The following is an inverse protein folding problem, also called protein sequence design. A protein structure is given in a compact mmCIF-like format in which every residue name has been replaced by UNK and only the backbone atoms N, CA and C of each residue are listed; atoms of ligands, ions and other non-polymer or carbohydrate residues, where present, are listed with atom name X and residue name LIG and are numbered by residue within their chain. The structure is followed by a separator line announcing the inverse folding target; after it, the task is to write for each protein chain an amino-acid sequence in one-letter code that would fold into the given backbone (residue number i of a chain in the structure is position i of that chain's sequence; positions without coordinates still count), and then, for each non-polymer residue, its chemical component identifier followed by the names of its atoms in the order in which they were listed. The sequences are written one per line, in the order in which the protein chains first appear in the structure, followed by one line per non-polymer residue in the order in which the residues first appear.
data_IF_269731582699
#
_entry.id   IF_269731582699
#
_cell.length_a   1.000
_cell.length_b   1.000
_cell.length_c   1.000
_cell.angle_alpha   90.00
_cell.angle_beta   90.00
_cell.angle_gamma   90.00
#
_symmetry.space_group_name_H-M   'P 1'
#
loop_
_entity.id
_entity.type
_entity.pdbx_description
1 polymer ?
#
# COMPACT_ATOMS: atom_id res chain seq x y z
N UNK A 1 -30.78 -7.41 26.57
CA UNK A 1 -29.51 -8.10 26.16
C UNK A 1 -28.47 -7.18 25.34
N UNK A 2 -27.70 -6.63 25.57
CA UNK A 2 -26.39 -6.06 24.71
C UNK A 2 -25.37 -6.83 24.82
N UNK A 3 -24.92 -7.02 22.85
CA UNK A 3 -23.84 -7.34 22.80
C UNK A 3 -22.68 -6.30 22.73
N UNK A 4 -21.80 -5.91 23.60
CA UNK A 4 -20.91 -5.13 23.38
C UNK A 4 -20.16 -5.62 22.62
N UNK A 5 -19.65 -5.46 21.00
CA UNK A 5 -18.69 -5.80 20.63
C UNK A 5 -17.18 -4.95 20.70
N UNK A 6 -16.34 -5.81 20.86
CA UNK A 6 -15.29 -5.32 21.34
C UNK A 6 -14.07 -5.72 20.47
N UNK A 7 -13.34 -4.53 20.65
CA UNK A 7 -11.97 -4.26 19.52
C UNK A 7 -11.65 -5.13 19.09
N UNK A 8 -11.53 -6.15 19.59
CA UNK A 8 -10.00 -7.90 19.47
C UNK A 8 -10.89 -8.40 18.42
N UNK A 9 -12.17 -8.17 17.45
CA UNK A 9 -13.02 -8.76 16.45
C UNK A 9 -12.00 -8.14 14.97
N UNK A 10 -11.85 -7.47 15.27
CA UNK A 10 -11.07 -7.02 13.58
C UNK A 10 -9.94 -7.51 12.79
N UNK A 11 -9.47 -8.55 13.54
CA UNK A 11 -8.27 -9.10 13.15
C UNK A 11 -8.51 -10.66 12.31
N UNK A 12 -8.73 -11.14 11.43
CA UNK A 12 -9.00 -12.18 10.58
C UNK A 12 -6.97 -12.84 10.90
N UNK A 13 -7.00 -14.01 10.88
CA UNK A 13 -5.73 -13.93 11.18
C UNK A 13 -5.43 -14.12 9.67
N UNK A 14 -4.67 -13.56 9.34
CA UNK A 14 -4.06 -13.68 7.56
C UNK A 14 -2.78 -14.79 7.87
N UNK A 15 -2.84 -15.35 6.55
CA UNK A 15 -1.84 -16.56 6.01
C UNK A 15 -0.55 -16.18 6.01
N UNK A 16 0.33 -16.95 6.93
CA UNK A 16 1.31 -16.84 7.04
C UNK A 16 2.11 -16.57 5.51
N UNK A 17 2.54 -15.44 5.24
CA UNK A 17 3.75 -15.22 4.00
C UNK A 17 5.12 -15.71 5.14
N UNK A 18 5.25 -16.80 4.34
CA UNK A 18 6.53 -17.79 4.45
C UNK A 18 7.40 -17.33 3.82
N UNK A 19 8.05 -15.81 4.20
CA UNK A 19 9.68 -15.54 3.68
C UNK A 19 10.59 -16.45 3.58
N UNK A 20 10.48 -16.63 2.48
CA UNK A 20 11.51 -17.41 1.69
C UNK A 20 12.75 -17.15 2.01
N UNK A 21 13.86 -17.18 2.56
CA UNK A 21 15.58 -17.05 2.47
C UNK A 21 16.33 -17.09 1.10
N UNK A 22 16.78 -15.78 0.55
CA UNK A 22 17.16 -15.90 -0.01
C UNK A 22 18.49 -14.96 0.06
N UNK A 23 19.99 -15.45 0.60
CA UNK A 23 20.97 -14.45 1.13
C UNK A 23 22.02 -14.62 -0.35
N UNK A 24 22.54 -13.54 -0.27
CA UNK A 24 23.98 -13.12 -0.12
C UNK A 24 24.06 -13.04 -2.32
N UNK A 25 24.22 -11.46 -2.09
CA UNK A 25 26.03 -11.37 -2.89
C UNK A 25 26.30 -10.00 -2.94
N UNK A 26 27.16 -9.36 -1.74
CA UNK A 26 27.76 -8.44 -2.31
C UNK A 26 27.66 -7.59 -3.76
N UNK A 27 28.75 -6.40 -3.66
CA UNK A 27 29.63 -5.23 -2.74
C UNK A 27 30.23 -4.20 -3.91
N UNK A 28 29.82 -2.78 -3.58
CA UNK A 28 31.04 -1.52 -3.49
C UNK A 28 29.72 -0.84 -3.97
N UNK A 29 30.34 0.78 -3.34
CA UNK A 29 31.10 0.89 -2.27
C UNK A 29 31.22 2.38 -2.52
N UNK A 30 30.74 3.24 -1.27
CA UNK A 30 30.84 4.78 -0.91
C UNK A 30 30.73 5.48 -0.04
N UNK A 31 31.68 5.35 1.13
CA UNK A 31 32.12 6.38 2.43
C UNK A 31 31.47 7.11 2.67
N UNK A 32 30.99 6.30 4.03
CA UNK A 32 31.28 7.21 5.49
C UNK A 32 30.68 8.90 5.23
N UNK A 33 29.96 9.77 6.40
CA UNK A 33 29.39 9.04 7.83
C UNK A 33 28.77 10.05 8.22
N UNK A 34 27.37 10.38 8.86
CA UNK A 34 27.26 10.98 9.77
C UNK A 34 26.64 10.21 10.86
N UNK A 35 26.41 9.47 11.99
CA UNK A 35 25.54 8.91 12.68
C UNK A 35 24.97 10.35 13.61
N UNK A 36 23.70 10.92 12.88
CA UNK A 36 22.57 11.52 13.81
C UNK A 36 22.19 10.54 14.67
N UNK A 37 22.42 10.71 16.07
CA UNK A 37 21.85 9.85 17.22
C UNK A 37 19.94 9.81 16.44
N UNK A 38 20.07 8.60 16.88
CA UNK A 38 18.42 7.84 16.19
C UNK A 38 17.56 8.23 17.76
N UNK A 39 17.02 9.53 17.83
CA UNK A 39 15.71 9.48 19.27
C UNK A 39 15.01 9.03 18.40
N UNK A 40 13.98 7.92 18.89
CA UNK A 40 13.57 6.98 18.47
C UNK A 40 12.21 7.31 17.19
N UNK A 41 12.65 7.47 16.08
CA UNK A 41 11.99 8.43 14.56
C UNK A 41 12.15 7.25 14.07
N UNK A 42 10.64 6.68 13.03
CA UNK A 42 11.01 6.01 11.82
C UNK A 42 11.56 6.48 11.12
N UNK A 43 12.16 5.74 10.19
CA UNK A 43 12.50 6.24 8.78
C UNK A 43 12.29 4.75 7.94
N UNK A 44 11.79 5.19 6.94
CA UNK A 44 11.31 4.17 5.74
C UNK A 44 11.43 4.78 4.51
N UNK A 45 11.71 4.06 3.51
CA UNK A 45 11.31 3.79 2.11
C UNK A 45 10.22 2.80 1.16
N UNK A 46 9.97 2.96 0.70
CA UNK A 46 8.82 2.25 -0.18
C UNK A 46 8.53 2.96 -1.73
N UNK A 47 8.97 1.64 -2.70
CA UNK A 47 8.61 1.63 -4.03
C UNK A 47 7.47 1.27 -4.87
N UNK A 48 6.71 2.12 -5.70
CA UNK A 48 5.58 1.37 -5.92
C UNK A 48 5.95 0.10 -6.86
N UNK A 49 5.48 -0.84 -7.03
CA UNK A 49 5.60 -2.15 -7.64
C UNK A 49 4.84 -2.21 -9.35
N UNK A 50 5.77 -2.19 -10.14
CA UNK A 50 5.25 -2.35 -11.51
C UNK A 50 4.41 -3.69 -11.52
N UNK A 51 2.94 -3.57 -12.02
CA UNK A 51 2.36 -4.97 -12.60
C UNK A 51 2.72 -4.76 -14.28
N UNK A 52 2.44 -6.14 -14.50
CA UNK A 52 2.37 -6.24 -15.87
C UNK A 52 1.37 -6.25 -16.85
N UNK A 53 1.66 -4.86 -17.37
CA UNK A 53 -0.21 -4.15 -18.17
C UNK A 53 -1.13 -5.31 -18.93
N UNK A 54 -0.08 -6.13 -19.52
CA UNK A 54 -0.30 -7.06 -20.45
C UNK A 54 -1.69 -8.03 -19.98
N UNK A 55 -1.26 -8.23 -18.54
CA UNK A 55 -2.53 -9.06 -17.69
C UNK A 55 -4.04 -8.78 -18.19
N UNK A 56 -3.84 -7.34 -17.51
CA UNK A 56 -4.84 -6.45 -17.83
C UNK A 56 -5.24 -6.47 -19.33
N UNK A 57 -4.81 -5.81 -20.72
CA UNK A 57 -5.35 -6.11 -21.41
C UNK A 57 -5.87 -7.84 -21.91
N UNK A 58 -5.30 -9.22 -21.88
CA UNK A 58 -5.64 -9.98 -21.92
C UNK A 58 -7.33 -10.10 -21.30
N UNK A 59 -6.98 -10.02 -19.89
CA UNK A 59 -8.06 -9.53 -19.46
C UNK A 59 -9.54 -8.68 -20.14
N UNK A 60 -9.26 -8.01 -20.66
CA UNK A 60 -10.01 -7.17 -21.39
C UNK A 60 -10.40 -7.62 -22.42
N UNK A 61 -9.99 -8.15 -23.54
CA UNK A 61 -9.77 -8.58 -24.17
C UNK A 61 -11.00 -10.24 -24.17
N UNK A 62 -11.09 -11.09 -23.12
CA UNK A 62 -11.74 -12.07 -22.95
C UNK A 62 -13.15 -11.48 -22.85
N UNK A 63 -13.30 -10.25 -22.12
CA UNK A 63 -14.80 -9.66 -22.42
C UNK A 63 -15.10 -9.31 -23.66
N UNK A 64 -14.73 -8.65 -24.32
CA UNK A 64 -14.63 -9.03 -25.78
C UNK A 64 -14.70 -9.96 -26.58
N UNK A 65 -14.26 -10.80 -26.43
CA UNK A 65 -14.90 -12.29 -27.12
C UNK A 65 -15.96 -12.93 -26.29
N UNK A 66 -16.18 -13.16 -25.08
CA UNK A 66 -17.21 -13.27 -24.73
C UNK A 66 -18.50 -12.83 -25.26
N UNK A 67 -18.64 -11.25 -25.22
CA UNK A 67 -19.13 -9.89 -25.72
C UNK A 67 -20.29 -10.68 -27.38
N UNK A 68 -18.68 -10.68 -27.91
CA UNK A 68 -18.86 -11.07 -29.47
C UNK A 68 -19.77 -12.54 -29.59
N UNK A 69 -18.91 -13.28 -28.66
CA UNK A 69 -19.44 -14.83 -29.54
C UNK A 69 -20.92 -14.73 -28.47
N UNK A 70 -21.42 -14.39 -27.75
CA UNK A 70 -22.92 -14.05 -26.96
C UNK A 70 -24.02 -13.18 -28.00
N UNK A 71 -23.46 -13.10 -29.16
CA UNK A 71 -23.88 -12.26 -30.29
C UNK A 71 -24.65 -10.37 -28.93
N UNK A 72 -23.56 -10.26 -28.78
CA UNK A 72 -23.43 -8.79 -28.16
C UNK A 72 -24.42 -8.44 -26.75
N UNK A 73 -24.27 -9.91 -25.80
CA UNK A 73 -24.82 -9.85 -24.62
C UNK A 73 -24.03 -9.40 -23.68
N UNK A 74 -24.45 -7.85 -23.08
CA UNK A 74 -23.73 -7.66 -22.08
C UNK A 74 -24.14 -8.35 -20.38
N UNK A 75 -25.03 -9.01 -20.40
CA UNK A 75 -25.47 -9.96 -19.60
C UNK A 75 -24.49 -11.30 -19.55
N UNK A 76 -23.76 -12.03 -20.44
CA UNK A 76 -23.50 -13.05 -20.61
C UNK A 76 -21.96 -12.56 -20.11
N UNK A 77 -21.14 -11.36 -20.78
CA UNK A 77 -20.11 -11.00 -20.21
C UNK A 77 -20.10 -10.96 -18.47
N UNK A 78 -21.24 -10.30 -17.91
CA UNK A 78 -21.32 -10.10 -16.73
C UNK A 78 -21.48 -11.48 -16.10
N UNK A 79 -22.56 -12.29 -16.39
CA UNK A 79 -22.40 -13.83 -15.85
C UNK A 79 -20.96 -14.32 -15.34
N UNK A 80 -20.46 -14.65 -16.14
CA UNK A 80 -18.76 -14.82 -16.19
C UNK A 80 -18.13 -13.91 -15.62
N UNK A 81 -17.73 -12.77 -15.71
CA UNK A 81 -16.89 -11.71 -15.15
C UNK A 81 -17.18 -12.52 -14.08
N UNK A 82 -18.47 -11.94 -12.96
CA UNK A 82 -19.16 -11.92 -11.74
C UNK A 82 -18.86 -13.48 -10.67
N UNK A 83 -18.94 -14.37 -11.36
CA UNK A 83 -17.94 -15.95 -11.06
C UNK A 83 -16.55 -15.39 -10.57
N UNK A 84 -15.37 -14.92 -11.42
CA UNK A 84 -14.53 -14.48 -11.17
C UNK A 84 -13.44 -13.30 -10.46
N UNK A 85 -14.81 -12.40 -10.58
CA UNK A 85 -14.55 -11.00 -9.38
C UNK A 85 -15.68 -10.87 -8.26
N UNK A 86 -16.30 -11.37 -8.04
CA UNK A 86 -17.48 -11.39 -7.29
C UNK A 86 -17.12 -11.31 -5.78
N UNK A 87 -16.04 -12.27 -5.20
CA UNK A 87 -15.43 -12.09 -3.95
C UNK A 87 -15.17 -10.46 -3.47
N UNK A 88 -14.11 -10.38 -4.47
CA UNK A 88 -13.48 -8.80 -4.70
C UNK A 88 -14.56 -7.60 -4.88
N UNK A 89 -15.54 -8.23 -5.20
CA UNK A 89 -16.44 -6.83 -5.68
C UNK A 89 -17.45 -7.14 -4.16
N UNK A 90 -17.87 -8.05 -3.59
CA UNK A 90 -18.32 -7.80 -2.24
C UNK A 90 -17.10 -7.42 -1.54
N UNK A 91 -15.79 -8.14 -1.30
CA UNK A 91 -14.88 -7.39 -0.25
C UNK A 91 -15.21 -5.61 -0.37
N UNK A 92 -14.81 -5.19 -1.68
CA UNK A 92 -14.72 -4.04 -1.95
C UNK A 92 -15.91 -2.86 -1.72
N UNK A 93 -16.84 -3.26 -1.67
CA UNK A 93 -18.60 -3.01 -1.68
C UNK A 93 -18.80 -3.16 0.19
N UNK A 94 -18.73 -3.94 0.48
CA UNK A 94 -19.02 -4.01 1.93
C UNK A 94 -18.01 -2.66 2.80
N UNK A 95 -16.85 -2.96 2.41
CA UNK A 95 -15.94 -1.77 2.94
C UNK A 95 -14.74 -1.26 1.99
N UNK A 96 -15.30 0.54 1.65
CA UNK A 96 -14.54 0.93 0.40
C UNK A 96 -13.34 1.30 1.30
N UNK A 97 -12.19 1.05 0.29
CA UNK A 97 -10.90 1.14 0.80
C UNK A 97 -10.61 2.80 1.14
N UNK A 98 -9.82 3.41 2.15
CA UNK A 98 -9.77 4.29 2.25
C UNK A 98 -8.81 4.95 1.44
N UNK A 99 -7.88 6.21 1.04
CA UNK A 99 -7.45 6.60 0.70
C UNK A 99 -6.08 6.71 1.54
N UNK A 100 -5.14 5.77 1.08
CA UNK A 100 -3.96 6.55 2.20
C UNK A 100 -3.78 7.76 2.79
N UNK A 101 -3.65 8.82 1.49
CA UNK A 101 -3.38 9.76 1.70
C UNK A 101 -4.38 10.64 2.82
N UNK A 102 -5.58 9.96 2.73
CA UNK A 102 -7.13 10.48 3.67
C UNK A 102 -6.64 10.26 4.81
N UNK A 103 -5.97 9.08 5.21
CA UNK A 103 -6.50 8.22 6.06
C UNK A 103 -4.93 8.42 6.69
N UNK A 104 -3.89 9.11 6.53
CA UNK A 104 -2.89 9.35 7.34
C UNK A 104 -3.43 10.75 7.66
N UNK A 105 -3.71 11.86 6.73
CA UNK A 105 -4.24 13.13 7.56
C UNK A 105 -5.28 12.80 8.60
N UNK A 106 -6.19 12.00 8.69
CA UNK A 106 -7.02 12.09 9.24
C UNK A 106 -6.31 11.43 10.62
N UNK A 107 -5.39 11.09 10.75
CA UNK A 107 -4.54 10.51 12.32
C UNK A 107 -3.76 11.40 12.39
N UNK A 108 -2.89 12.15 11.42
CA UNK A 108 -1.81 12.84 11.92
C UNK A 108 -2.00 14.51 11.27
N UNK A 109 -2.97 15.17 11.15
CA UNK A 109 -2.90 16.48 10.67
C UNK A 109 -1.65 17.17 10.54
N UNK A 110 -0.94 17.31 11.32
CA UNK A 110 -0.18 17.90 11.46
C UNK A 110 1.49 17.24 10.38
N UNK A 111 0.75 16.25 9.11
CA UNK A 111 2.13 15.73 8.02
C UNK A 111 1.98 16.83 7.44
N UNK A 112 3.54 16.94 7.44
CA UNK A 112 3.88 17.56 6.04
C UNK A 112 4.74 16.92 5.08
N UNK A 113 4.25 17.36 3.97
CA UNK A 113 5.21 16.24 2.44
C UNK A 113 5.82 17.46 1.50
N UNK A 114 7.11 16.73 0.88
CA UNK A 114 7.90 17.44 0.27
C UNK A 114 7.99 16.71 -0.91
N UNK A 115 7.82 17.42 -2.08
CA UNK A 115 7.94 15.98 -3.56
C UNK A 115 9.47 16.72 -3.94
N UNK A 116 10.73 15.58 -4.18
CA UNK A 116 11.70 15.48 -4.71
C UNK A 116 11.88 14.70 -6.12
N UNK A 117 12.29 15.35 -7.24
CA UNK A 117 12.27 14.61 -8.47
C UNK A 117 13.85 13.76 -8.27
N UNK A 118 14.28 12.56 -8.68
CA UNK A 118 15.03 11.66 -9.02
C UNK A 118 16.02 12.39 -10.22
N UNK A 119 17.44 12.25 -10.30
CA UNK A 119 18.13 12.55 -11.24
C UNK A 119 17.80 11.46 -12.14
N UNK A 120 17.02 10.19 -12.42
CA UNK A 120 16.51 9.77 -13.59
C UNK A 120 15.58 10.26 -14.56
N UNK A 121 15.38 11.44 -13.96
CA UNK A 121 13.77 12.30 -14.45
C UNK A 121 12.48 11.35 -14.91
N UNK A 122 12.16 10.35 -14.69
CA UNK A 122 11.35 9.46 -15.04
C UNK A 122 10.43 9.19 -13.42
N UNK A 123 11.41 8.64 -12.49
CA UNK A 123 10.46 8.93 -10.98
C UNK A 123 11.16 9.85 -10.33
N UNK A 124 9.79 10.13 -9.39
CA UNK A 124 9.41 11.12 -8.93
C UNK A 124 9.16 10.21 -7.16
N UNK A 125 9.91 11.18 -5.98
CA UNK A 125 9.60 10.77 -4.39
C UNK A 125 9.57 11.76 -3.65
N UNK A 126 8.61 11.43 -2.83
CA UNK A 126 7.84 12.11 -2.42
C UNK A 126 8.20 12.15 -0.62
N UNK A 127 8.80 12.72 0.23
CA UNK A 127 9.47 12.37 1.60
C UNK A 127 8.09 12.98 2.25
N UNK A 128 7.55 12.56 3.22
CA UNK A 128 6.24 12.39 4.14
C UNK A 128 6.85 12.98 5.53
N UNK A 129 6.73 13.48 6.09
CA UNK A 129 7.00 14.32 7.49
C UNK A 129 6.25 13.97 8.70
N UNK A 130 5.88 13.02 9.67
CA UNK A 130 4.68 13.15 10.55
C UNK A 130 5.39 13.36 11.45
N UNK A 131 5.01 14.56 12.61
CA UNK A 131 5.57 15.47 13.58
C UNK A 131 5.65 14.35 14.74
N UNK A 132 6.92 13.83 15.46
CA UNK A 132 7.23 13.51 16.39
C UNK A 132 7.10 12.27 16.10
N UNK A 133 7.13 11.47 14.91
CA UNK A 133 7.27 10.19 14.65
C UNK A 133 8.36 9.55 13.34
N UNK A 134 8.50 10.87 12.68
CA UNK A 134 10.08 10.25 11.97
C UNK A 134 9.43 10.59 10.37
N UNK A 135 10.45 10.09 9.30
CA UNK A 135 10.13 10.39 7.96
C UNK A 135 10.54 9.37 7.16
N UNK A 136 9.10 9.48 6.32
CA UNK A 136 8.84 8.40 5.45
C UNK A 136 9.02 8.41 3.77
N UNK A 137 9.73 8.03 2.78
CA UNK A 137 9.33 8.66 1.51
C UNK A 137 8.93 7.13 0.82
N UNK A 138 8.49 7.59 -0.04
CA UNK A 138 7.73 6.80 -1.31
C UNK A 138 8.49 7.19 -2.98
N UNK A 139 8.35 6.49 -3.45
CA UNK A 139 9.13 6.61 -5.27
C UNK A 139 7.77 6.08 -5.40
N UNK A 140 7.48 6.95 -6.94
CA UNK A 140 6.57 6.25 -7.75
C UNK A 140 7.29 6.76 -9.12
N UNK A 141 6.27 6.37 -10.40
CA UNK A 141 6.63 6.78 -11.49
C UNK A 141 5.67 8.27 -11.57
N UNK A 142 4.73 8.70 -11.17
CA UNK A 142 5.06 10.64 -11.07
C UNK A 142 4.82 10.52 -9.56
N UNK A 143 4.42 11.86 -9.34
CA UNK A 143 3.98 12.22 -7.98
C UNK A 143 2.70 12.16 -6.92
N UNK A 144 1.77 11.35 -8.00
CA UNK A 144 0.52 10.84 -7.42
C UNK A 144 0.36 9.28 -6.32
N UNK A 145 0.93 8.83 -7.65
CA UNK A 145 2.20 7.31 -7.10
C UNK A 145 3.10 7.56 -5.64
N UNK A 146 3.75 8.53 -5.79
CA UNK A 146 4.84 8.39 -4.92
C UNK A 146 4.56 8.97 -3.72
N UNK A 147 3.60 10.21 -3.78
CA UNK A 147 2.53 10.45 -2.48
C UNK A 147 1.60 9.06 -1.85
N UNK A 148 1.17 8.53 -2.78
CA UNK A 148 0.23 7.44 -1.93
C UNK A 148 1.25 6.45 -1.49
N UNK A 149 2.54 6.40 -2.18
CA UNK A 149 3.68 5.19 -1.70
C UNK A 149 3.81 5.56 0.18
N UNK A 150 4.39 6.62 0.15
CA UNK A 150 5.24 7.99 0.91
C UNK A 150 4.02 7.38 2.08
N UNK A 151 2.79 7.87 1.95
CA UNK A 151 1.13 7.79 2.94
C UNK A 151 1.17 6.43 3.28
N UNK A 152 1.17 5.22 1.95
CA UNK A 152 1.35 3.78 3.07
C UNK A 152 2.49 3.18 3.59
N UNK A 153 3.83 3.79 3.49
CA UNK A 153 4.72 3.33 4.33
C UNK A 153 4.46 3.98 5.60
N UNK A 154 4.15 5.37 5.84
CA UNK A 154 4.40 5.95 7.18
C UNK A 154 3.04 5.29 7.73
N UNK A 155 1.73 4.85 7.38
CA UNK A 155 0.79 4.26 7.81
C UNK A 155 1.02 3.23 8.01
N UNK A 156 1.78 2.34 7.58
CA UNK A 156 2.31 0.52 7.90
C UNK A 156 2.98 0.99 9.25
N UNK A 157 4.34 2.33 9.18
CA UNK A 157 4.82 2.49 10.34
C UNK A 157 4.06 2.62 11.71
N UNK A 158 3.23 3.73 11.27
CA UNK A 158 2.34 4.18 12.20
C UNK A 158 1.50 3.15 13.16
N UNK A 159 1.12 2.46 12.44
CA UNK A 159 -0.24 0.83 13.09
C UNK A 159 1.11 0.43 14.20
N UNK A 160 2.12 -0.11 13.19
CA UNK A 160 3.09 -0.85 13.96
C UNK A 160 3.51 -0.22 15.25
N UNK A 161 3.56 1.18 15.26
CA UNK A 161 4.57 1.84 16.79
C UNK A 161 3.02 1.76 17.96
N UNK A 162 1.90 1.95 17.41
CA UNK A 162 0.58 2.19 18.07
C UNK A 162 0.16 0.91 18.83
N UNK A 163 0.56 -0.77 17.70
CA UNK A 163 0.26 -1.54 18.33
C UNK A 163 1.36 -2.30 19.07
N UNK A 164 2.45 -1.86 19.22
CA UNK A 164 3.76 -2.13 20.10
C UNK A 164 3.14 -1.68 21.60
N UNK A 165 3.02 0.00 21.24
CA UNK A 165 2.74 0.71 22.11
C UNK A 165 1.84 0.06 23.20
N UNK A 166 0.28 -0.35 22.55
CA UNK A 166 -0.30 -1.30 23.76
C UNK A 166 0.08 -2.60 24.23
N UNK A 167 1.17 -3.35 23.71
CA UNK A 167 1.37 -4.76 24.04
C UNK A 167 2.09 -3.86 26.01
N UNK A 168 2.61 -2.89 25.68
CA UNK A 168 3.82 -2.83 26.63
C UNK A 168 3.15 -2.31 27.94
N UNK A 169 1.48 -2.02 27.71
CA UNK A 169 0.64 -1.19 29.07
C UNK A 169 0.07 -2.33 29.74
N UNK A 170 0.13 -3.66 29.20
CA UNK A 170 -0.79 -5.12 29.63
C UNK A 170 0.69 -5.64 30.48
#
# INVERSE_FOLDING_TARGET
NGHRITEEEYYLPGEEDELGDFGGATAQGGAIGEESITDGRGIGEAEDVEVPKALGDVFESIAGAIFLDSDMSLDTVWKVYRKMMGPEIEKFSSSVPKSPIRELLEMEPETANKPEKLADGRRVRVTVEVFGKGTFRGIGRNYRIAKCTAAKCALRQLKKLSNANHHKRR
#
